data_IF_330379163460
#
_entry.id   IF_330379163460
#
_cell.length_a   1.000
_cell.length_b   1.000
_cell.length_c   1.000
_cell.angle_alpha   90.00
_cell.angle_beta   90.00
_cell.angle_gamma   90.00
#
_symmetry.space_group_name_H-M   'P 1'
#
loop_
_entity.id
_entity.type
_entity.pdbx_description
1 polymer ?
#
# COMPACT_ATOMS: atom_id res chain seq x y z
N UNK A 1 -22.48 -20.19 14.88
CA UNK A 1 -22.46 -19.22 14.14
C UNK A 1 -21.49 -19.91 12.56
N UNK A 2 -22.09 -20.62 11.99
CA UNK A 2 -21.22 -20.44 10.62
C UNK A 2 -21.64 -19.41 9.81
N UNK A 3 -20.74 -18.82 9.45
CA UNK A 3 -20.59 -17.39 8.56
C UNK A 3 -20.54 -18.55 7.01
N UNK A 4 -21.44 -18.45 6.53
CA UNK A 4 -21.61 -18.66 5.11
C UNK A 4 -21.02 -17.80 3.63
N UNK A 5 -19.13 -18.30 3.78
CA UNK A 5 -18.41 -17.47 2.91
C UNK A 5 -18.88 -17.09 1.49
N UNK A 6 -19.75 -17.62 0.62
CA UNK A 6 -20.33 -17.85 -0.42
C UNK A 6 -20.95 -16.29 -0.77
N UNK A 7 -21.63 -16.02 0.27
CA UNK A 7 -22.28 -14.01 -0.23
C UNK A 7 -21.08 -13.37 -0.43
N UNK A 8 -20.07 -12.91 0.79
CA UNK A 8 -19.35 -12.05 1.08
C UNK A 8 -18.04 -11.81 -0.59
N UNK A 9 -18.02 -12.73 -1.90
CA UNK A 9 -17.29 -12.21 -2.83
C UNK A 9 -17.94 -11.66 -3.21
N UNK A 10 -19.29 -11.68 -4.05
CA UNK A 10 -20.04 -10.89 -4.30
C UNK A 10 -20.46 -9.60 -4.17
N UNK A 11 -19.98 -9.13 -2.92
CA UNK A 11 -19.94 -8.05 -2.55
C UNK A 11 -19.08 -7.38 -2.23
N UNK A 12 -17.53 -8.00 -2.24
CA UNK A 12 -16.54 -7.27 -2.15
C UNK A 12 -15.77 -7.09 -3.57
N UNK A 13 -16.34 -7.70 -4.39
CA UNK A 13 -16.58 -7.51 -6.18
C UNK A 13 -17.49 -6.44 -6.32
N UNK A 14 -18.42 -5.99 -5.83
CA UNK A 14 -19.71 -5.30 -6.25
C UNK A 14 -18.60 -3.87 -5.85
N UNK A 15 -17.59 -3.53 -4.22
CA UNK A 15 -17.66 -2.26 -4.11
C UNK A 15 -16.26 -2.04 -4.37
N UNK A 16 -15.22 -3.85 -4.65
CA UNK A 16 -13.74 -2.98 -4.76
C UNK A 16 -13.36 -2.90 -6.71
N UNK A 17 -14.44 -3.66 -7.21
CA UNK A 17 -14.84 -3.61 -8.80
C UNK A 17 -14.14 -2.27 -9.77
N UNK A 18 -14.92 -1.69 -8.90
CA UNK A 18 -14.67 -0.08 -9.43
C UNK A 18 -13.08 0.07 -9.19
N UNK A 19 -12.63 -0.09 -8.48
CA UNK A 19 -11.15 0.30 -7.98
C UNK A 19 -9.89 -0.22 -7.73
N UNK A 20 -9.72 -1.21 -9.24
CA UNK A 20 -9.64 -2.53 -9.71
C UNK A 20 -8.16 -1.45 -10.32
N UNK A 21 -7.99 -0.27 -10.93
CA UNK A 21 -7.07 0.75 -11.17
C UNK A 21 -6.09 0.66 -9.99
N UNK A 22 -6.82 1.34 -9.22
CA UNK A 22 -6.03 1.71 -7.58
C UNK A 22 -5.70 0.29 -6.83
N UNK A 23 -5.82 -0.75 -7.06
CA UNK A 23 -5.47 -1.88 -6.60
C UNK A 23 -4.07 -2.26 -7.44
N UNK A 24 -4.45 -2.54 -8.54
CA UNK A 24 -3.30 -2.51 -9.32
C UNK A 24 -1.86 -1.63 -9.12
N UNK A 25 -2.58 -0.61 -9.02
CA UNK A 25 -1.08 0.78 -8.90
C UNK A 25 -0.75 0.28 -6.89
N UNK A 26 -1.73 0.13 -6.31
CA UNK A 26 -1.03 -0.27 -4.68
C UNK A 26 -0.34 -1.62 -4.53
N UNK A 27 -0.64 -2.66 -5.57
CA UNK A 27 -0.11 -3.79 -5.56
C UNK A 27 1.71 -3.46 -6.32
N UNK A 28 1.82 -2.34 -7.26
CA UNK A 28 2.93 -2.17 -7.91
C UNK A 28 3.58 -1.41 -6.98
N UNK A 29 3.29 -0.60 -6.44
CA UNK A 29 4.04 0.33 -4.99
C UNK A 29 4.32 -0.76 -4.22
N UNK A 30 3.14 -1.99 -3.61
CA UNK A 30 4.63 -2.71 -2.73
C UNK A 30 5.07 -3.54 -3.43
N UNK A 31 5.20 -3.81 -4.66
CA UNK A 31 6.25 -4.51 -5.31
C UNK A 31 7.64 -3.97 -5.30
N UNK A 32 7.50 -2.80 -5.38
CA UNK A 32 8.53 -1.48 -5.81
C UNK A 32 9.08 -1.43 -4.35
N UNK A 33 7.91 -1.22 -3.32
CA UNK A 33 8.62 -1.16 -1.90
C UNK A 33 9.53 -2.29 -1.64
N UNK A 34 8.62 -3.35 -2.12
CA UNK A 34 10.08 -5.04 -2.07
C UNK A 34 10.94 -4.73 -2.43
N UNK A 35 11.35 -4.44 -3.80
CA UNK A 35 11.97 -4.46 -4.45
C UNK A 35 13.26 -3.22 -3.89
N UNK A 36 13.34 -2.00 -3.20
CA UNK A 36 13.70 -1.33 -2.74
C UNK A 36 14.38 -1.91 -1.09
N UNK A 37 13.13 -2.52 -0.57
CA UNK A 37 13.70 -2.94 0.81
C UNK A 37 15.16 -3.92 0.43
N UNK A 38 15.20 -4.72 -0.39
CA UNK A 38 16.28 -5.44 -0.89
C UNK A 38 17.24 -5.13 -1.43
N UNK A 39 17.23 -3.64 -2.04
CA UNK A 39 18.01 -3.03 -2.43
C UNK A 39 19.56 -2.54 -1.19
N UNK A 40 18.47 -2.11 -0.19
CA UNK A 40 19.35 -1.21 0.84
C UNK A 40 20.12 -2.43 1.19
N UNK A 41 20.05 -3.42 1.97
CA UNK A 41 21.27 -4.05 2.41
C UNK A 41 22.01 -4.66 1.17
N UNK A 42 21.80 -4.53 -0.07
CA UNK A 42 22.99 -4.56 -1.41
C UNK A 42 23.60 -3.74 -1.26
N UNK A 43 23.04 -2.75 -0.99
CA UNK A 43 24.49 -1.66 -1.10
C UNK A 43 25.56 -1.21 0.43
N UNK A 44 24.56 -1.69 1.22
CA UNK A 44 25.36 -2.07 2.55
C UNK A 44 26.68 -3.24 2.10
N UNK A 45 25.90 -4.26 2.01
CA UNK A 45 26.92 -5.05 1.39
C UNK A 45 28.01 -4.88 0.74
N UNK A 46 28.08 -4.01 -0.61
CA UNK A 46 28.92 -3.53 -1.06
C UNK A 46 29.65 -2.55 -0.67
N UNK A 47 29.24 -1.51 0.38
CA UNK A 47 29.87 -0.85 1.18
C UNK A 47 30.90 -0.89 1.64
N UNK A 48 30.91 -2.07 2.74
CA UNK A 48 31.07 -3.05 3.60
C UNK A 48 32.72 -3.66 2.82
N UNK A 49 32.50 -4.21 1.59
CA UNK A 49 33.46 -5.26 0.80
C UNK A 49 34.36 -4.50 0.36
N UNK A 50 34.17 -2.88 -0.32
CA UNK A 50 34.57 -2.12 -0.57
C UNK A 50 35.49 -1.09 0.56
N UNK A 51 34.95 -1.06 1.42
CA UNK A 51 35.95 -0.57 2.77
C UNK A 51 36.45 -1.60 3.55
N UNK A 52 36.63 -2.82 3.19
CA UNK A 52 37.64 -3.77 3.04
C UNK A 52 38.64 -3.87 2.36
N UNK A 53 38.30 -3.92 1.06
CA UNK A 53 38.97 -3.63 0.00
C UNK A 53 40.10 -3.00 -0.28
N UNK A 54 39.85 -1.37 1.06
CA UNK A 54 40.69 -0.48 1.21
C UNK A 54 40.44 0.56 -0.07
N UNK A 55 39.21 0.37 -0.37
CA UNK A 55 38.82 1.53 -1.53
C UNK A 55 39.02 3.08 -0.93
N UNK A 56 39.23 4.19 -1.58
CA UNK A 56 38.93 5.35 -1.57
C UNK A 56 37.75 6.01 -0.68
N UNK A 57 37.92 7.00 -0.06
CA UNK A 57 37.12 7.28 0.60
C UNK A 57 35.99 8.12 -0.35
N UNK A 58 36.44 8.72 -1.44
CA UNK A 58 35.57 9.42 -2.27
C UNK A 58 34.25 8.15 -3.00
N UNK A 59 34.76 7.01 -2.85
CA UNK A 59 34.05 5.66 -3.15
C UNK A 59 32.57 5.42 -1.96
N UNK A 60 33.33 5.58 -0.55
CA UNK A 60 32.52 5.07 0.33
C UNK A 60 31.32 5.89 0.23
N UNK A 61 31.76 7.67 0.43
CA UNK A 61 31.02 8.74 0.04
C UNK A 61 29.42 8.65 -1.10
N UNK A 62 29.95 7.97 -2.04
CA UNK A 62 29.31 7.67 -3.29
C UNK A 62 28.53 6.69 -3.16
N UNK A 63 28.71 5.29 -2.61
CA UNK A 63 27.83 4.20 -1.84
C UNK A 63 26.83 5.07 -0.71
N UNK A 64 27.49 5.66 0.57
CA UNK A 64 26.55 6.50 0.99
C UNK A 64 25.46 7.57 0.88
N UNK A 65 25.57 7.98 -0.45
CA UNK A 65 24.98 8.78 -1.08
C UNK A 65 23.65 8.23 -1.52
N UNK A 66 24.12 6.57 -2.35
CA UNK A 66 23.43 6.29 -2.78
C UNK A 66 22.12 5.36 -1.88
N UNK A 67 22.99 4.58 -0.46
CA UNK A 67 22.18 4.61 0.28
C UNK A 67 20.76 5.33 0.71
N UNK A 68 21.41 6.17 0.80
CA UNK A 68 20.09 7.74 1.55
C UNK A 68 19.13 7.99 0.29
N UNK A 69 19.89 8.07 -1.50
CA UNK A 69 18.78 7.85 -2.37
C UNK A 69 17.83 6.53 -2.36
N UNK A 70 17.89 5.88 -2.35
CA UNK A 70 17.37 4.35 -1.94
C UNK A 70 16.32 4.65 -0.80
N UNK A 71 16.91 4.98 0.00
CA UNK A 71 16.13 4.92 1.60
C UNK A 71 15.02 5.84 1.62
N UNK A 72 15.49 7.30 0.84
CA UNK A 72 14.38 8.04 0.16
C UNK A 72 13.31 7.69 -0.41
N UNK A 73 13.83 7.24 -1.56
CA UNK A 73 13.00 6.80 -2.17
C UNK A 73 12.17 5.48 -2.18
N UNK A 74 12.36 4.62 -0.97
CA UNK A 74 11.47 3.48 0.04
C UNK A 74 10.44 4.56 0.42
N UNK A 75 11.22 5.50 1.24
CA UNK A 75 10.27 6.27 2.13
C UNK A 75 9.07 7.07 1.35
N UNK A 76 9.40 7.47 -0.07
CA UNK A 76 7.79 8.29 -1.10
C UNK A 76 7.19 6.88 -1.10
N UNK A 77 7.92 5.89 -1.41
CA UNK A 77 7.08 4.77 -2.04
C UNK A 77 5.95 4.02 -1.29
N UNK A 78 6.33 4.29 0.09
CA UNK A 78 5.93 3.86 1.45
C UNK A 78 4.16 4.96 1.81
N UNK A 79 4.91 6.24 1.69
CA UNK A 79 3.86 7.24 1.57
C UNK A 79 3.15 6.87 0.35
N UNK A 80 3.05 6.60 -0.36
CA UNK A 80 2.21 6.04 -1.83
C UNK A 80 1.67 5.31 -1.72
N UNK A 81 1.96 4.11 -1.30
CA UNK A 81 0.81 2.68 -0.69
C UNK A 81 -0.16 3.05 -0.16
N UNK A 82 0.61 4.03 1.07
CA UNK A 82 -0.33 4.36 2.63
C UNK A 82 -1.39 5.35 2.05
N UNK A 83 -1.35 6.21 0.88
CA UNK A 83 -2.31 7.49 0.55
C UNK A 83 -3.28 6.12 -0.19
N UNK A 84 -2.61 5.48 -1.47
CA UNK A 84 -3.82 4.65 -2.22
C UNK A 84 -4.43 4.03 -1.42
N UNK A 85 -3.81 3.04 -0.50
CA UNK A 85 -4.64 2.01 0.54
C UNK A 85 -5.74 2.62 1.18
N UNK A 86 -5.43 3.86 1.99
CA UNK A 86 -6.46 4.70 2.77
C UNK A 86 -7.35 5.42 1.77
N UNK A 87 -7.55 6.19 0.07
CA UNK A 87 -8.31 6.22 -0.42
C UNK A 87 -9.71 5.36 -0.63
N UNK A 88 -8.77 3.71 -1.06
CA UNK A 88 -9.26 3.15 -1.44
C UNK A 88 -10.41 2.60 0.00
N UNK A 89 -10.10 2.62 0.61
CA UNK A 89 -10.51 1.78 1.92
C UNK A 89 -11.77 3.24 2.34
N UNK A 90 -11.26 4.56 2.31
CA UNK A 90 -12.70 5.59 2.60
C UNK A 90 -13.53 5.22 1.46
N UNK A 91 -13.07 5.47 0.57
CA UNK A 91 -13.97 5.44 -0.78
C UNK A 91 -14.82 4.30 -0.58
N UNK A 92 -14.34 3.07 -0.46
CA UNK A 92 -15.34 1.63 -0.08
C UNK A 92 -16.57 2.26 0.88
N UNK A 93 -15.68 2.50 2.08
CA UNK A 93 -16.58 2.32 3.29
C UNK A 93 -17.91 3.45 3.08
N UNK A 94 -17.49 4.87 2.33
CA UNK A 94 -18.27 5.72 2.25
C UNK A 94 -20.00 5.18 1.48
N UNK A 95 -19.36 4.37 0.19
CA UNK A 95 -20.10 3.76 -0.56
C UNK A 95 -21.24 2.96 0.31
N UNK A 96 -20.91 1.77 1.31
CA UNK A 96 -21.58 1.33 1.93
C UNK A 96 -22.10 2.43 3.14
N UNK A 97 -21.90 3.28 3.49
CA UNK A 97 -22.53 4.11 4.63
C UNK A 97 -23.64 4.78 3.57
N UNK A 98 -23.38 5.04 2.27
CA UNK A 98 -24.16 5.82 1.90
C UNK A 98 -25.55 4.63 1.28
N UNK A 99 -25.33 3.36 0.73
CA UNK A 99 -26.30 2.85 0.63
C UNK A 99 -27.15 1.99 2.06
N UNK A 100 -26.50 1.84 3.07
CA UNK A 100 -26.99 1.83 4.27
C UNK A 100 -27.83 2.57 4.75
N UNK A 101 -27.51 4.33 4.93
CA UNK A 101 -28.66 5.24 5.00
C UNK A 101 -29.75 5.13 4.14
N UNK A 102 -29.35 5.21 2.71
CA UNK A 102 -31.10 5.03 1.70
C UNK A 102 -31.59 4.19 2.28
N UNK A 103 -31.14 3.02 2.47
CA UNK A 103 -31.96 1.65 2.83
C UNK A 103 -32.55 1.77 4.25
N UNK A 104 -31.90 2.67 5.44
CA UNK A 104 -32.78 3.26 6.59
C UNK A 104 -33.36 3.83 6.19
N UNK A 105 -33.60 4.86 4.70
CA UNK A 105 -34.45 6.09 4.67
C UNK A 105 -35.76 5.47 4.00
N UNK A 106 -35.61 4.25 3.50
CA UNK A 106 -36.61 3.68 2.86
C UNK A 106 -37.25 2.54 4.03
N UNK A 107 -36.79 2.34 5.40
CA UNK A 107 -38.05 1.37 6.11
C UNK A 107 -38.84 1.88 6.62
N UNK A 108 -40.28 1.20 6.97
CA UNK A 108 -41.19 1.77 7.51
C UNK A 108 -41.01 2.78 8.79
N UNK A 109 -42.04 3.31 9.09
CA UNK A 109 -42.18 4.53 10.28
C UNK A 109 -41.51 3.36 11.64
N UNK A 110 -42.27 2.23 11.46
CA UNK A 110 -42.26 1.23 12.66
C UNK A 110 -40.16 0.93 13.25
N UNK A 111 -39.52 1.05 11.80
CA UNK A 111 -37.84 1.52 12.22
C UNK A 111 -37.24 2.46 12.98
N UNK A 112 -38.04 3.62 12.53
CA UNK A 112 -37.96 5.03 12.76
C UNK A 112 -38.06 5.58 14.82
N UNK A 113 -39.12 4.68 15.14
CA UNK A 113 -39.87 4.38 16.15
C UNK A 113 -39.09 3.98 17.43
#
# INVERSE_FOLDING_TARGET
>A
MQASSAPYGGFLRAYLAPQRTRMAALAALMLADLALQLGLPRVVQTFIDRAMAGSDLRTLLGLGVAYFVVALAQSWTLVGCQYVAQNVGLTATNRIRADLTLHCLQLDMGFHT
#
